data_IF_654627379663
#
_entry.id   IF_654627379663
#
_cell.length_a   1.000
_cell.length_b   1.000
_cell.length_c   1.000
_cell.angle_alpha   90.00
_cell.angle_beta   90.00
_cell.angle_gamma   90.00
#
_symmetry.space_group_name_H-M   'P 1'
#
loop_
_entity.id
_entity.type
_entity.pdbx_description
1 polymer ?
#
# COMPACT_ATOMS: atom_id res chain seq x y z
N UNK A 1 -11.89 0.24 -30.48
CA UNK A 1 -11.44 -0.81 -29.26
C UNK A 1 -10.03 -1.49 -29.36
N UNK A 2 -9.29 -1.97 -30.52
CA UNK A 2 -8.55 -2.90 -30.55
C UNK A 2 -6.99 -1.88 -29.75
N UNK A 3 -7.51 -0.65 -30.39
CA UNK A 3 -6.26 0.36 -30.36
C UNK A 3 -5.67 1.04 -29.15
N UNK A 4 -6.91 1.05 -27.94
CA UNK A 4 -6.96 1.17 -26.53
C UNK A 4 -6.61 0.43 -25.69
N UNK A 5 -6.71 -0.52 -26.11
CA UNK A 5 -5.84 -2.37 -25.80
C UNK A 5 -4.45 -2.03 -26.12
N UNK A 6 -4.01 -2.02 -27.54
CA UNK A 6 -2.94 -1.65 -27.61
C UNK A 6 -1.71 -0.53 -26.89
N UNK A 7 -2.33 0.27 -26.50
CA UNK A 7 -1.77 1.68 -25.90
C UNK A 7 -1.48 1.48 -24.71
N UNK A 8 -3.08 0.47 -23.69
CA UNK A 8 -2.59 -0.28 -22.68
C UNK A 8 -1.40 -0.82 -22.18
N UNK A 9 -1.08 -2.04 -22.75
CA UNK A 9 0.10 -2.90 -23.13
C UNK A 9 1.36 -2.31 -23.15
N UNK A 10 1.65 -1.37 -24.75
CA UNK A 10 2.61 -0.19 -24.35
C UNK A 10 2.86 0.77 -23.71
N UNK A 11 2.10 1.23 -22.40
CA UNK A 11 2.35 1.67 -21.23
C UNK A 11 2.92 1.00 -20.42
N UNK A 12 1.89 0.05 -20.06
CA UNK A 12 2.47 -1.42 -18.97
C UNK A 12 4.08 -1.62 -19.41
N UNK A 13 4.58 -1.80 -20.55
CA UNK A 13 5.50 -2.55 -21.28
C UNK A 13 7.02 -1.15 -20.60
N UNK A 14 6.53 0.20 -20.62
CA UNK A 14 7.43 1.42 -20.55
C UNK A 14 7.31 1.83 -18.83
N UNK A 15 6.87 1.28 -18.07
CA UNK A 15 6.48 1.30 -16.74
C UNK A 15 6.73 0.42 -15.62
N UNK A 16 7.18 -0.43 -14.82
CA UNK A 16 6.24 -2.18 -14.27
C UNK A 16 6.07 -1.41 -13.08
N UNK A 17 5.76 -0.51 -12.56
CA UNK A 17 5.14 -0.06 -11.46
C UNK A 17 4.01 0.57 -11.74
N UNK A 18 3.30 0.72 -12.94
CA UNK A 18 1.96 0.81 -13.60
C UNK A 18 1.39 -0.57 -13.42
N UNK A 19 0.28 -0.95 -12.67
CA UNK A 19 -0.57 -1.91 -12.71
C UNK A 19 -1.15 -2.14 -14.00
N UNK A 20 -1.28 -3.12 -14.45
CA UNK A 20 -2.11 -3.84 -15.64
C UNK A 20 -3.75 -3.62 -15.31
N UNK A 21 -4.61 -3.08 -16.34
CA UNK A 21 -5.99 -3.54 -15.60
C UNK A 21 -6.84 -4.42 -15.28
N UNK A 22 -6.04 -5.46 -15.52
CA UNK A 22 -6.03 -7.05 -14.59
C UNK A 22 -5.77 -6.83 -13.35
N UNK A 23 -4.81 -6.73 -13.23
CA UNK A 23 -4.30 -6.39 -11.73
C UNK A 23 -5.18 -5.77 -11.22
N UNK A 24 -5.27 -4.25 -11.67
CA UNK A 24 -5.99 -3.12 -11.00
C UNK A 24 -7.48 -3.34 -10.51
N UNK A 25 -8.13 -3.92 -11.65
CA UNK A 25 -9.56 -4.74 -11.85
C UNK A 25 -9.69 -5.82 -10.38
N UNK A 26 -8.44 -6.50 -10.08
CA UNK A 26 -8.62 -7.41 -9.09
C UNK A 26 -8.12 -6.80 -7.78
N UNK A 27 -7.45 -5.68 -7.99
CA UNK A 27 -6.96 -5.13 -6.96
C UNK A 27 -8.54 -4.24 -6.18
N UNK A 28 -9.09 -3.61 -6.88
CA UNK A 28 -10.28 -3.66 -6.13
C UNK A 28 -11.14 -3.90 -6.04
N UNK A 29 -11.51 -4.78 -6.95
CA UNK A 29 -12.73 -6.55 -6.27
C UNK A 29 -12.28 -6.74 -5.21
N UNK A 30 -10.95 -7.31 -4.84
CA UNK A 30 -10.42 -7.30 -3.58
C UNK A 30 -10.80 -6.59 -2.53
N UNK A 31 -10.78 -5.29 -2.25
CA UNK A 31 -11.02 -4.21 -1.92
C UNK A 31 -12.25 -4.12 -1.17
N UNK A 32 -13.14 -3.86 -2.50
CA UNK A 32 -14.67 -4.21 -2.25
C UNK A 32 -14.91 -5.67 -1.38
N UNK A 33 -14.72 -6.69 -1.95
CA UNK A 33 -14.94 -7.81 -1.04
C UNK A 33 -14.26 -8.14 0.64
N UNK A 34 -13.23 -7.38 0.87
CA UNK A 34 -12.47 -7.10 2.01
C UNK A 34 -13.82 -6.11 3.07
N UNK A 35 -14.10 -5.10 2.15
CA UNK A 35 -14.98 -3.97 2.48
C UNK A 35 -15.93 -4.83 3.76
N UNK A 36 -16.27 -5.86 2.13
CA UNK A 36 -18.27 -5.61 2.47
C UNK A 36 -18.04 -7.12 3.73
N UNK A 37 -16.77 -7.41 3.84
CA UNK A 37 -16.66 -8.80 4.80
C UNK A 37 -16.30 -7.83 6.33
N UNK A 38 -15.42 -6.90 6.34
CA UNK A 38 -15.35 -6.45 7.46
C UNK A 38 -16.62 -5.61 7.79
N UNK A 39 -17.34 -5.01 7.34
CA UNK A 39 -19.07 -4.12 7.20
C UNK A 39 -19.50 -5.91 7.98
N UNK A 40 -19.79 -6.90 7.02
CA UNK A 40 -20.79 -7.91 7.89
C UNK A 40 -19.76 -8.46 9.05
N UNK A 41 -18.95 -8.50 9.33
CA UNK A 41 -18.35 -9.01 10.60
C UNK A 41 -18.62 -8.42 11.96
N UNK A 42 -18.86 -6.87 11.41
CA UNK A 42 -19.31 -5.94 12.65
C UNK A 42 -21.00 -6.29 12.69
N UNK A 43 -21.61 -6.51 11.40
CA UNK A 43 -23.06 -6.70 11.74
C UNK A 43 -23.20 -8.03 12.15
N UNK A 44 -22.54 -9.34 12.41
CA UNK A 44 -22.11 -10.29 12.85
C UNK A 44 -21.94 -10.18 14.20
N UNK A 45 -21.28 -9.34 14.73
CA UNK A 45 -20.59 -9.55 15.94
C UNK A 45 -21.54 -8.31 16.67
N UNK A 46 -22.56 -7.43 16.14
CA UNK A 46 -23.65 -6.91 16.88
C UNK A 46 -25.05 -7.72 16.86
N UNK A 47 -25.15 -9.26 16.21
CA UNK A 47 -26.33 -9.97 16.27
C UNK A 47 -25.41 -11.13 17.57
N UNK A 48 -24.35 -10.91 17.55
CA UNK A 48 -23.88 -12.56 18.41
C UNK A 48 -24.31 -12.29 19.44
N UNK A 49 -25.09 -13.41 20.22
CA UNK A 49 -25.27 -13.83 21.51
C UNK A 49 -24.27 -13.60 22.62
N UNK A 50 -23.16 -12.55 22.48
CA UNK A 50 -21.98 -12.60 23.23
C UNK A 50 -22.29 -12.12 24.26
N UNK A 51 -21.52 -11.28 25.56
CA UNK A 51 -22.05 -10.65 26.33
C UNK A 51 -20.94 -9.59 26.04
N UNK A 52 -21.50 -7.84 26.25
CA UNK A 52 -20.81 -6.74 25.68
C UNK A 52 -19.48 -6.79 26.28
N UNK A 53 -18.96 -7.29 27.74
CA UNK A 53 -17.74 -7.73 27.90
C UNK A 53 -16.81 -8.36 26.76
N UNK A 54 -17.15 -9.55 26.34
CA UNK A 54 -16.46 -10.39 25.45
C UNK A 54 -16.73 -9.85 23.97
N UNK A 55 -17.79 -8.83 23.75
CA UNK A 55 -17.65 -7.97 22.23
C UNK A 55 -16.62 -7.09 22.19
N UNK A 56 -16.30 -6.37 23.05
CA UNK A 56 -15.33 -5.23 23.51
C UNK A 56 -13.93 -5.35 22.93
N UNK A 57 -13.16 -6.76 22.77
CA UNK A 57 -11.88 -7.08 22.24
C UNK A 57 -11.82 -7.03 20.50
N UNK A 58 -12.95 -7.91 20.21
CA UNK A 58 -13.11 -8.15 19.10
C UNK A 58 -13.92 -7.19 17.93
N UNK A 59 -14.36 -5.63 18.97
CA UNK A 59 -14.51 -4.69 18.15
C UNK A 59 -13.26 -3.68 18.19
N UNK A 60 -13.12 -3.65 19.11
CA UNK A 60 -10.96 -2.95 19.46
C UNK A 60 -10.07 -3.57 18.20
N UNK A 61 -10.00 -5.13 17.63
CA UNK A 61 -9.47 -5.56 16.74
C UNK A 61 -9.77 -5.08 15.32
N UNK A 62 -11.36 -5.13 15.48
CA UNK A 62 -11.50 -4.67 14.07
C UNK A 62 -11.39 -3.00 13.28
N UNK A 63 -11.52 -2.40 14.71
CA UNK A 63 -10.77 -0.70 14.62
C UNK A 63 -9.51 -0.79 14.53
N UNK A 64 -8.99 -1.72 14.81
CA UNK A 64 -7.05 -1.66 14.87
C UNK A 64 -6.31 -2.04 14.06
N UNK A 65 -7.18 -2.98 13.42
CA UNK A 65 -6.95 -3.84 11.71
C UNK A 65 -6.48 -2.45 10.31
N UNK A 66 -7.38 -1.43 10.55
CA UNK A 66 -6.90 -0.84 9.30
C UNK A 66 -6.05 0.56 10.30
N UNK A 67 -5.69 0.78 11.37
CA UNK A 67 -5.08 1.80 11.74
C UNK A 67 -3.87 1.17 11.89
N UNK A 68 -3.52 0.03 11.80
CA UNK A 68 -1.78 -1.30 11.85
C UNK A 68 -1.24 -0.25 10.65
N UNK A 69 -2.07 -0.87 9.41
CA UNK A 69 -1.18 -0.32 7.81
C UNK A 69 -1.07 1.06 8.25
N UNK A 70 -2.09 1.73 8.35
CA UNK A 70 -1.45 3.20 8.77
C UNK A 70 -0.39 3.50 9.50
N UNK A 71 -0.31 2.87 10.90
CA UNK A 71 0.66 2.85 12.12
C UNK A 71 1.91 2.09 11.41
N UNK A 72 2.35 1.00 10.31
CA UNK A 72 3.80 0.69 10.17
C UNK A 72 4.04 1.56 8.76
N UNK A 73 3.28 1.77 7.89
CA UNK A 73 3.53 2.97 6.44
C UNK A 73 4.23 4.66 7.77
N UNK A 74 3.29 4.51 8.70
CA UNK A 74 4.42 5.98 9.31
C UNK A 74 5.78 5.71 10.00
N UNK A 75 5.39 4.70 10.96
CA UNK A 75 6.96 3.78 11.73
C UNK A 75 7.75 3.84 10.21
N UNK A 76 7.35 3.33 9.10
CA UNK A 76 8.67 2.86 8.18
C UNK A 76 8.75 4.31 7.36
N UNK A 77 8.04 5.56 7.21
CA UNK A 77 8.21 6.64 6.77
C UNK A 77 9.25 7.13 7.73
N UNK A 78 9.11 7.32 9.35
CA UNK A 78 10.04 8.09 10.17
C UNK A 78 11.57 7.44 10.70
N UNK A 79 11.05 5.97 10.05
CA UNK A 79 12.62 5.59 10.31
C UNK A 79 13.82 5.49 9.53
N UNK A 80 13.19 5.54 8.21
CA UNK A 80 13.66 5.54 7.16
C UNK A 80 14.15 6.58 5.88
N UNK A 81 13.27 7.33 5.83
CA UNK A 81 13.10 8.92 5.06
C UNK A 81 13.91 9.95 5.75
N UNK A 82 14.50 9.95 6.76
CA UNK A 82 15.53 10.85 7.42
C UNK A 82 16.92 10.33 6.59
N UNK A 83 17.52 8.72 6.67
CA UNK A 83 18.58 8.27 5.86
C UNK A 83 18.78 8.47 4.42
N UNK A 84 16.98 8.28 3.67
CA UNK A 84 17.10 8.79 2.02
C UNK A 84 17.21 10.54 2.10
N UNK A 85 16.73 11.43 2.73
CA UNK A 85 16.94 12.65 2.31
C UNK A 85 18.57 13.18 3.07
N UNK A 86 19.13 12.49 3.79
CA UNK A 86 20.72 12.73 3.87
C UNK A 86 20.93 12.50 1.96
N UNK A 87 20.94 11.62 1.26
CA UNK A 87 21.29 10.90 0.42
C UNK A 87 20.57 11.87 -0.80
N UNK A 88 19.28 12.31 -0.90
CA UNK A 88 19.05 13.07 -1.99
C UNK A 88 18.03 13.64 -1.21
N UNK A 89 18.79 15.64 -0.89
CA UNK A 89 17.88 16.75 -0.22
C UNK A 89 16.63 16.94 -1.35
N UNK A 90 17.22 17.05 -2.26
CA UNK A 90 15.95 17.67 -3.42
C UNK A 90 14.78 16.33 -3.64
N UNK A 91 14.73 15.17 -2.75
CA UNK A 91 13.80 14.62 -3.01
C UNK A 91 12.15 14.70 -2.33
N UNK A 92 11.10 14.93 -2.56
CA UNK A 92 10.32 14.96 -1.80
C UNK A 92 8.80 13.70 -2.11
N UNK A 93 8.34 13.30 -1.42
CA UNK A 93 7.79 12.50 -1.28
C UNK A 93 6.27 12.54 -2.08
N UNK A 94 5.74 14.02 -1.97
CA UNK A 94 4.68 13.98 -2.25
C UNK A 94 4.91 14.55 -3.36
N UNK A 95 5.96 14.93 -3.88
CA UNK A 95 6.14 15.58 -5.23
C UNK A 95 5.99 13.93 -6.36
N UNK A 96 4.99 14.19 -6.77
CA UNK A 96 5.06 12.72 -7.97
C UNK A 96 5.65 12.72 -9.22
N UNK A 97 6.49 13.82 -9.35
CA UNK A 97 7.38 14.45 -10.31
C UNK A 97 8.71 14.18 -9.86
N UNK A 98 9.33 13.62 -8.51
CA UNK A 98 10.69 13.93 -7.87
C UNK A 98 10.41 12.47 -8.48
N UNK A 99 12.02 12.49 -9.40
CA UNK A 99 12.83 11.12 -9.82
C UNK A 99 13.43 10.52 -8.72
N UNK A 100 13.18 9.24 -7.96
CA UNK A 100 13.29 8.85 -6.98
C UNK A 100 14.70 7.87 -7.51
N UNK A 101 16.12 8.59 -7.73
CA UNK A 101 17.69 8.26 -8.01
C UNK A 101 17.48 6.73 -7.01
N UNK A 102 18.56 5.53 -7.92
CA UNK A 102 18.44 4.73 -7.12
C UNK A 102 19.62 4.69 -6.35
N UNK A 103 19.62 3.96 -5.32
CA UNK A 103 20.46 3.88 -4.32
C UNK A 103 22.17 3.59 -4.94
N UNK A 104 23.34 4.54 -5.21
CA UNK A 104 24.40 4.46 -5.85
C UNK A 104 24.72 3.24 -5.00
N UNK A 105 24.37 2.13 -6.01
CA UNK A 105 25.46 0.55 -5.70
C UNK A 105 26.71 1.58 -5.82
N UNK A 106 28.08 1.07 -4.95
CA UNK A 106 29.15 0.96 -4.98
C UNK A 106 29.30 -0.35 -5.75
N UNK A 107 29.17 -0.19 -6.98
CA UNK A 107 29.99 -1.10 -7.62
C UNK A 107 31.11 -0.78 -8.36
N UNK A 108 32.40 -1.49 -7.46
CA UNK A 108 33.97 -1.33 -8.41
C UNK A 108 33.80 -0.25 -6.88
N UNK A 109 34.09 -0.79 -5.63
CA UNK A 109 35.74 -0.48 -5.01
C UNK A 109 36.30 -1.50 -5.32
N UNK A 110 37.70 -0.77 -5.67
CA UNK A 110 38.69 -2.04 -6.15
C UNK A 110 39.52 -2.28 -4.34
N UNK A 111 39.25 -3.87 -4.46
CA UNK A 111 39.86 -4.38 -3.08
C UNK A 111 41.64 -3.76 -3.54
N UNK A 112 41.96 -3.12 -2.45
CA UNK A 112 43.45 -2.79 -2.35
C UNK A 112 44.30 -4.09 -1.42
#
# INVERSE_FOLDING_TARGET
MVAALSGAAAAAAANPLVPTPGEAALGWGLSVVAGVLWVAGFVSLGRSPLDARARLPWVGVMLLLPALGALIWFWWRHRYYPARRREQPAWDPNDRSAVVMPPRRRYGAPED
#
